data_IF_660209000979
#
_entry.id   IF_660209000979
#
_cell.length_a   1.000
_cell.length_b   1.000
_cell.length_c   1.000
_cell.angle_alpha   90.00
_cell.angle_beta   90.00
_cell.angle_gamma   90.00
#
_symmetry.space_group_name_H-M   'P 1'
#
loop_
_entity.id
_entity.type
_entity.pdbx_description
1 polymer ?
#
# COMPACT_ATOMS: atom_id res chain seq x y z
N UNK A 1 101.96 -32.33 -78.32
CA UNK A 1 101.40 -31.39 -78.93
C UNK A 1 101.74 -30.12 -77.60
N UNK A 2 102.69 -30.22 -77.51
CA UNK A 2 103.69 -28.93 -76.75
C UNK A 2 102.54 -28.79 -75.62
N UNK A 3 103.29 -28.77 -74.51
CA UNK A 3 104.21 -27.94 -73.65
C UNK A 3 105.73 -28.65 -73.06
N UNK A 4 106.23 -28.46 -73.94
CA UNK A 4 108.04 -28.65 -73.58
C UNK A 4 108.42 -27.63 -73.91
N UNK A 5 108.63 -26.80 -72.24
CA UNK A 5 109.91 -26.05 -71.86
C UNK A 5 109.33 -24.99 -70.92
N UNK A 6 110.72 -24.92 -69.93
CA UNK A 6 110.75 -23.93 -68.71
C UNK A 6 109.31 -24.18 -68.11
N UNK A 7 110.08 -24.89 -66.59
CA UNK A 7 110.82 -24.63 -65.68
C UNK A 7 110.87 -26.16 -64.83
N UNK A 8 112.07 -26.49 -64.86
CA UNK A 8 113.44 -25.95 -64.79
C UNK A 8 113.76 -25.00 -63.92
N UNK A 9 113.20 -24.90 -62.45
CA UNK A 9 113.68 -24.87 -60.96
C UNK A 9 113.50 -25.30 -59.94
N UNK A 10 114.16 -26.59 -60.09
CA UNK A 10 114.07 -26.98 -58.23
C UNK A 10 115.31 -26.85 -57.41
N UNK A 11 115.12 -25.86 -56.68
CA UNK A 11 116.43 -25.41 -55.75
C UNK A 11 116.65 -27.06 -55.20
N UNK A 12 118.20 -27.73 -55.44
CA UNK A 12 118.84 -28.46 -54.54
C UNK A 12 118.50 -29.11 -53.19
N UNK A 13 118.21 -30.37 -52.77
CA UNK A 13 117.62 -30.45 -51.26
C UNK A 13 118.87 -29.83 -50.57
N UNK A 14 119.08 -28.94 -50.16
CA UNK A 14 119.81 -27.96 -49.26
C UNK A 14 120.03 -29.08 -48.12
N UNK A 15 121.31 -29.79 -47.83
CA UNK A 15 121.42 -30.62 -46.57
C UNK A 15 121.29 -30.05 -45.35
N UNK A 16 120.56 -29.17 -44.89
CA UNK A 16 120.30 -28.76 -43.49
C UNK A 16 118.60 -29.08 -43.13
N UNK A 17 117.70 -29.73 -44.02
CA UNK A 17 116.34 -29.66 -44.16
C UNK A 17 115.56 -30.92 -43.24
N UNK A 18 116.62 -31.67 -43.16
CA UNK A 18 116.70 -33.10 -42.61
C UNK A 18 116.75 -33.12 -41.08
N UNK A 19 117.67 -32.57 -41.08
CA UNK A 19 118.40 -31.98 -39.52
C UNK A 19 117.64 -31.35 -38.70
N UNK A 20 117.44 -29.97 -39.02
CA UNK A 20 116.15 -29.29 -38.62
C UNK A 20 114.96 -30.48 -38.15
N UNK A 21 114.39 -30.66 -38.57
CA UNK A 21 113.27 -31.36 -38.55
C UNK A 21 113.32 -32.61 -37.80
N UNK A 22 114.53 -33.52 -37.57
CA UNK A 22 115.03 -34.26 -36.66
C UNK A 22 114.99 -33.59 -34.76
N UNK A 23 115.57 -32.28 -34.81
CA UNK A 23 115.92 -31.35 -33.84
C UNK A 23 114.72 -30.75 -33.20
N UNK A 24 113.71 -30.17 -34.43
CA UNK A 24 112.28 -30.07 -33.90
C UNK A 24 111.48 -30.98 -32.96
N UNK A 25 111.78 -32.11 -33.31
CA UNK A 25 110.92 -33.18 -32.98
C UNK A 25 111.47 -33.71 -31.48
N UNK A 26 112.26 -33.29 -31.36
CA UNK A 26 113.00 -33.88 -30.08
C UNK A 26 113.18 -33.03 -28.92
N UNK A 27 112.94 -31.22 -29.81
CA UNK A 27 112.89 -30.27 -28.74
C UNK A 27 111.33 -30.59 -27.99
N UNK A 28 110.18 -30.88 -28.79
CA UNK A 28 108.84 -31.34 -29.20
C UNK A 28 109.23 -32.40 -27.73
N UNK A 29 109.41 -33.01 -28.48
CA UNK A 29 109.37 -34.92 -27.30
C UNK A 29 109.86 -34.68 -25.61
N UNK A 30 110.93 -33.92 -25.39
CA UNK A 30 111.55 -33.19 -24.45
C UNK A 30 110.71 -32.17 -23.60
N UNK A 31 110.42 -31.29 -24.06
CA UNK A 31 109.00 -30.30 -23.53
C UNK A 31 107.75 -31.38 -23.19
N UNK A 32 107.39 -32.32 -23.87
CA UNK A 32 106.26 -33.06 -23.43
C UNK A 32 105.99 -34.10 -22.39
N UNK A 33 107.53 -34.23 -22.16
CA UNK A 33 108.09 -35.12 -21.07
C UNK A 33 107.79 -34.54 -19.97
N UNK A 34 108.70 -33.66 -19.62
CA UNK A 34 108.81 -32.44 -18.57
C UNK A 34 107.12 -31.90 -18.27
N UNK A 35 105.95 -31.93 -19.17
CA UNK A 35 104.60 -31.58 -18.41
C UNK A 35 104.28 -32.43 -18.33
N UNK A 36 104.29 -33.86 -18.44
CA UNK A 36 104.20 -35.09 -18.54
C UNK A 36 104.24 -35.41 -16.19
N UNK A 37 105.56 -35.10 -16.27
CA UNK A 37 106.08 -34.90 -14.62
C UNK A 37 105.73 -34.30 -13.86
N UNK A 38 105.95 -33.18 -14.42
CA UNK A 38 105.21 -31.88 -13.76
C UNK A 38 103.70 -32.53 -13.27
N UNK A 39 103.10 -33.06 -13.96
CA UNK A 39 101.61 -33.10 -14.01
C UNK A 39 101.35 -34.40 -12.71
N UNK A 40 102.18 -35.57 -13.13
CA UNK A 40 102.02 -36.87 -12.17
C UNK A 40 102.59 -36.40 -10.93
N UNK A 41 103.71 -35.38 -10.40
CA UNK A 41 104.01 -35.16 -9.55
C UNK A 41 103.15 -34.43 -8.83
N UNK A 42 102.07 -33.60 -9.75
CA UNK A 42 100.96 -32.66 -8.60
C UNK A 42 99.69 -33.90 -8.39
N UNK A 43 99.51 -34.80 -9.12
CA UNK A 43 98.79 -36.08 -9.26
C UNK A 43 99.05 -36.39 -7.63
N UNK A 44 99.56 -36.97 -7.76
CA UNK A 44 100.86 -38.04 -6.62
C UNK A 44 100.60 -37.09 -5.76
N UNK A 45 101.19 -35.84 -5.32
CA UNK A 45 100.58 -34.94 -4.11
C UNK A 45 99.20 -34.40 -4.16
N UNK A 46 98.37 -34.41 -4.69
CA UNK A 46 96.75 -34.36 -4.50
C UNK A 46 95.90 -35.17 -3.86
N UNK A 47 96.68 -36.81 -4.57
CA UNK A 47 96.10 -38.04 -3.89
C UNK A 47 96.63 -38.30 -2.26
N UNK A 48 97.86 -38.15 -2.27
CA UNK A 48 98.79 -38.22 -0.53
C UNK A 48 97.88 -36.87 0.11
N UNK A 49 97.46 -35.86 -0.15
CA UNK A 49 96.80 -35.07 0.81
C UNK A 49 95.11 -35.37 0.69
N UNK A 50 94.78 -35.99 -0.31
CA UNK A 50 93.17 -36.67 -0.29
C UNK A 50 93.40 -37.96 1.16
N UNK A 51 94.35 -38.82 1.10
CA UNK A 51 94.55 -40.25 1.74
C UNK A 51 95.03 -39.63 3.02
N UNK A 52 95.71 -38.79 3.29
CA UNK A 52 96.05 -38.38 4.88
C UNK A 52 94.43 -37.36 5.14
N UNK A 53 93.75 -36.66 4.47
CA UNK A 53 92.59 -36.10 5.07
C UNK A 53 91.18 -37.07 5.57
N UNK A 54 91.68 -38.15 4.46
CA UNK A 54 90.68 -39.18 4.78
C UNK A 54 90.68 -40.10 5.85
N UNK A 55 92.03 -40.04 6.15
CA UNK A 55 92.51 -41.05 7.72
C UNK A 55 92.01 -39.97 9.19
N UNK A 56 91.97 -38.86 8.69
CA UNK A 56 91.49 -37.92 10.09
C UNK A 56 89.53 -38.05 10.14
N UNK A 57 88.84 -38.27 8.85
CA UNK A 57 87.78 -38.16 9.22
C UNK A 57 87.42 -39.44 9.88
N UNK A 58 87.32 -40.05 11.07
CA UNK A 58 86.41 -40.90 11.68
C UNK A 58 84.91 -40.84 11.27
N UNK A 59 84.14 -40.77 10.98
CA UNK A 59 82.91 -41.11 10.99
C UNK A 59 82.30 -41.26 11.54
N UNK A 60 81.44 -40.89 12.39
CA UNK A 60 80.01 -41.19 13.79
C UNK A 60 79.67 -42.03 13.30
N UNK A 61 79.01 -43.16 13.85
CA UNK A 61 78.20 -43.62 13.82
C UNK A 61 77.07 -43.40 13.97
N UNK A 62 75.93 -42.45 12.83
CA UNK A 62 74.44 -41.93 13.03
C UNK A 62 73.60 -43.07 13.11
N UNK A 63 73.55 -43.92 12.99
CA UNK A 63 72.32 -45.20 12.99
C UNK A 63 71.68 -45.07 14.15
N UNK A 64 71.80 -44.87 15.39
CA UNK A 64 71.17 -44.47 16.29
C UNK A 64 70.76 -43.58 16.39
N UNK A 65 71.22 -42.52 15.62
CA UNK A 65 70.57 -41.18 15.52
C UNK A 65 69.57 -41.02 14.34
N UNK A 66 69.88 -41.48 13.81
CA UNK A 66 68.38 -41.98 12.20
C UNK A 66 67.61 -43.05 12.64
N UNK A 67 67.60 -43.64 13.58
CA UNK A 67 67.14 -44.57 14.18
C UNK A 67 65.79 -43.78 15.35
N UNK A 68 66.24 -43.07 15.87
CA UNK A 68 65.43 -41.92 16.75
C UNK A 68 64.73 -41.08 15.77
N UNK A 69 65.69 -40.68 14.74
CA UNK A 69 64.48 -39.68 13.75
C UNK A 69 63.70 -40.63 13.16
N UNK A 70 63.85 -41.66 12.73
CA UNK A 70 62.22 -42.24 11.98
C UNK A 70 60.77 -42.86 13.21
N UNK A 71 62.04 -43.10 14.46
CA UNK A 71 61.05 -43.20 15.51
C UNK A 71 59.87 -41.92 16.06
N UNK A 72 60.82 -40.82 15.77
CA UNK A 72 60.18 -39.61 15.85
C UNK A 72 58.90 -39.20 14.80
N UNK A 73 59.47 -39.28 13.52
CA UNK A 73 58.34 -39.35 12.41
C UNK A 73 57.30 -40.46 12.60
N UNK A 74 57.68 -41.51 12.82
CA UNK A 74 56.51 -42.43 12.62
C UNK A 74 55.32 -41.89 14.20
N UNK A 75 56.29 -41.63 15.25
CA UNK A 75 55.25 -41.16 16.24
C UNK A 75 54.24 -40.00 15.63
N UNK A 76 54.82 -39.08 14.91
CA UNK A 76 54.26 -38.23 14.50
C UNK A 76 53.54 -38.51 13.14
N UNK A 77 53.49 -39.52 12.58
CA UNK A 77 52.89 -39.97 11.65
C UNK A 77 51.56 -40.44 11.95
N UNK A 78 51.57 -41.25 13.52
CA UNK A 78 50.62 -42.04 14.15
C UNK A 78 49.84 -40.70 14.70
N UNK A 79 50.35 -39.99 15.34
CA UNK A 79 49.43 -38.52 15.77
C UNK A 79 48.30 -37.59 14.78
N UNK A 80 49.41 -37.57 13.65
CA UNK A 80 48.63 -36.98 12.32
C UNK A 80 47.45 -37.82 12.12
N UNK A 81 47.72 -38.87 12.36
CA UNK A 81 46.78 -40.01 11.66
C UNK A 81 45.52 -39.87 12.69
N UNK A 82 45.65 -39.67 13.67
CA UNK A 82 44.83 -39.79 15.02
C UNK A 82 44.06 -38.42 15.24
N UNK A 83 44.94 -37.31 14.52
CA UNK A 83 44.44 -35.93 14.62
C UNK A 83 43.19 -36.00 13.29
N UNK A 84 43.73 -36.46 12.52
CA UNK A 84 42.92 -36.61 10.85
C UNK A 84 41.48 -37.12 11.11
N UNK A 85 41.49 -38.56 11.70
CA UNK A 85 40.74 -39.20 12.17
C UNK A 85 39.40 -38.63 13.34
N UNK A 86 40.19 -37.32 14.24
CA UNK A 86 39.35 -36.96 14.94
C UNK A 86 38.29 -36.89 14.66
N UNK A 87 37.01 -36.44 15.15
CA UNK A 87 35.48 -35.95 15.12
C UNK A 87 35.76 -34.44 14.76
N UNK A 88 36.51 -33.75 15.38
CA UNK A 88 36.73 -32.51 15.29
C UNK A 88 37.07 -31.60 13.72
N UNK A 89 37.73 -32.67 12.82
CA UNK A 89 38.20 -32.79 11.55
C UNK A 89 36.26 -32.71 10.18
N UNK A 90 35.87 -33.24 11.19
CA UNK A 90 34.14 -33.91 10.22
C UNK A 90 33.34 -32.43 10.94
N UNK A 91 34.01 -31.51 11.62
CA UNK A 91 32.68 -30.02 12.05
C UNK A 91 33.67 -29.35 11.62
N UNK A 92 33.85 -29.36 9.99
CA UNK A 92 34.01 -28.23 9.54
C UNK A 92 33.31 -27.01 9.44
N UNK A 93 33.92 -25.76 9.45
CA UNK A 93 32.98 -24.47 8.90
C UNK A 93 31.56 -24.48 8.05
N UNK A 94 31.98 -25.23 6.92
CA UNK A 94 31.46 -25.09 6.05
C UNK A 94 30.40 -26.27 6.34
N UNK A 95 30.56 -27.39 6.85
CA UNK A 95 29.35 -28.46 7.33
C UNK A 95 28.48 -28.05 8.45
N UNK A 96 29.46 -27.69 9.37
CA UNK A 96 28.70 -26.36 10.00
C UNK A 96 27.46 -25.53 9.81
N UNK A 97 27.98 -24.58 8.84
CA UNK A 97 27.02 -23.92 8.28
C UNK A 97 25.99 -24.32 7.59
N UNK A 98 26.43 -25.35 6.68
CA UNK A 98 25.21 -26.25 6.03
C UNK A 98 23.83 -26.56 7.09
N UNK A 99 24.74 -26.98 7.62
CA UNK A 99 23.78 -28.25 9.41
C UNK A 99 22.92 -26.28 9.70
N UNK A 100 23.57 -25.35 10.41
CA UNK A 100 22.70 -24.15 10.74
C UNK A 100 21.81 -23.90 9.67
N UNK A 101 22.20 -23.86 8.50
CA UNK A 101 21.29 -23.17 7.32
C UNK A 101 19.78 -24.28 7.18
N UNK A 102 20.17 -25.45 7.25
CA UNK A 102 19.05 -26.84 7.11
C UNK A 102 18.51 -26.16 8.06
N UNK A 103 18.79 -26.27 9.15
CA UNK A 103 18.06 -26.18 10.45
C UNK A 103 17.34 -25.31 10.49
N UNK A 104 17.67 -23.72 10.19
CA UNK A 104 17.09 -22.54 10.70
C UNK A 104 15.97 -22.38 8.94
N UNK A 105 16.18 -23.22 8.15
CA UNK A 105 15.00 -23.25 7.23
C UNK A 105 14.22 -24.30 7.91
N UNK A 106 14.07 -25.16 8.03
CA UNK A 106 13.06 -26.24 8.64
C UNK A 106 12.62 -25.29 9.90
N UNK A 107 13.40 -24.28 10.90
CA UNK A 107 12.65 -23.65 12.05
C UNK A 107 11.57 -22.58 11.60
N UNK A 108 12.13 -21.83 9.91
CA UNK A 108 11.47 -21.19 8.99
C UNK A 108 10.13 -21.31 8.84
N UNK A 109 10.08 -22.85 8.25
CA UNK A 109 8.47 -23.33 7.59
C UNK A 109 7.10 -23.06 8.23
N UNK A 110 7.22 -23.60 9.65
CA UNK A 110 6.61 -23.01 10.08
C UNK A 110 5.81 -21.97 10.52
N UNK A 111 6.82 -21.13 10.66
CA UNK A 111 6.86 -19.62 11.12
C UNK A 111 5.73 -18.72 9.47
N UNK A 112 6.89 -19.30 8.11
CA UNK A 112 6.09 -18.77 7.16
C UNK A 112 4.58 -19.80 6.86
N UNK A 113 4.83 -20.35 7.64
CA UNK A 113 3.08 -20.90 7.28
C UNK A 113 1.60 -20.45 8.39
N UNK A 114 2.37 -19.80 9.91
CA UNK A 114 2.06 -19.45 10.55
C UNK A 114 1.43 -17.39 10.29
N UNK A 115 3.19 -16.91 9.30
CA UNK A 115 2.64 -15.94 8.75
C UNK A 115 1.89 -15.55 7.86
N UNK A 116 1.88 -16.49 7.00
CA UNK A 116 0.62 -16.78 6.06
C UNK A 116 -0.96 -17.05 6.39
N UNK A 117 -1.04 -17.74 7.55
CA UNK A 117 -2.36 -17.74 8.04
C UNK A 117 -2.63 -16.38 8.85
N UNK A 118 -1.65 -15.94 9.62
CA UNK A 118 -2.13 -14.56 10.53
C UNK A 118 -2.81 -13.45 9.10
N UNK A 119 -1.71 -13.54 8.26
CA UNK A 119 -1.77 -12.50 6.76
C UNK A 119 -3.28 -12.74 6.51
N UNK A 120 -3.47 -14.34 6.40
CA UNK A 120 -4.82 -14.46 6.02
C UNK A 120 -6.28 -14.17 6.80
N UNK A 121 -6.10 -14.44 7.53
CA UNK A 121 -6.90 -13.92 8.68
C UNK A 121 -7.26 -12.62 9.03
N UNK A 122 -5.84 -11.66 8.74
CA UNK A 122 -5.72 -10.21 8.54
C UNK A 122 -6.97 -9.39 7.81
N UNK A 123 -6.59 -10.14 6.50
CA UNK A 123 -7.60 -9.73 5.29
C UNK A 123 -8.70 -10.43 5.64
N UNK A 124 -9.29 -11.16 6.09
CA UNK A 124 -10.90 -11.42 5.88
C UNK A 124 -11.41 -10.82 6.81
N UNK A 125 -10.54 -10.80 8.19
CA UNK A 125 -10.89 -9.61 9.26
C UNK A 125 -11.42 -8.09 8.90
N UNK A 126 -9.86 -7.78 7.74
CA UNK A 126 -10.54 -6.10 7.13
C UNK A 126 -11.70 -6.42 6.23
N UNK A 127 -11.76 -7.24 5.11
CA UNK A 127 -12.78 -7.73 4.11
C UNK A 127 -14.25 -7.61 5.38
N UNK A 128 -14.18 -7.90 6.47
CA UNK A 128 -15.87 -8.15 7.13
C UNK A 128 -16.13 -7.05 7.76
N UNK A 129 -15.11 -6.12 8.66
CA UNK A 129 -15.14 -4.70 8.78
C UNK A 129 -15.48 -3.80 7.54
N UNK A 130 -15.11 -4.08 6.53
CA UNK A 130 -15.03 -3.52 5.35
C UNK A 130 -16.34 -3.33 4.83
N UNK A 131 -16.94 -4.76 5.10
CA UNK A 131 -18.77 -5.41 5.14
C UNK A 131 -19.44 -4.60 5.79
N UNK A 132 -18.82 -4.66 6.93
CA UNK A 132 -19.65 -4.43 8.02
C UNK A 132 -20.49 -2.54 8.07
N UNK A 133 -18.75 -1.71 8.00
CA UNK A 133 -18.76 -0.65 7.87
C UNK A 133 -19.66 0.17 6.46
N UNK A 134 -19.53 -0.95 5.21
CA UNK A 134 -20.28 -0.44 4.67
C UNK A 134 -21.85 -0.98 4.77
N UNK A 135 -22.21 -1.93 4.84
CA UNK A 135 -23.91 -1.77 5.33
C UNK A 135 -24.23 -0.91 6.64
N UNK A 136 -23.56 -0.53 7.63
CA UNK A 136 -23.76 0.20 8.75
C UNK A 136 -23.99 1.63 7.82
N UNK A 137 -23.20 2.04 7.15
CA UNK A 137 -23.23 3.28 6.55
C UNK A 137 -24.45 3.37 5.89
N UNK A 138 -24.84 2.39 4.86
CA UNK A 138 -26.09 2.26 4.11
C UNK A 138 -27.32 2.39 4.82
N UNK A 139 -26.93 1.86 5.89
CA UNK A 139 -28.38 1.72 6.67
C UNK A 139 -28.55 2.97 7.54
N UNK A 140 -27.42 3.62 8.09
CA UNK A 140 -27.62 5.57 8.45
C UNK A 140 -27.99 6.43 7.67
N UNK A 141 -27.84 6.38 6.23
CA UNK A 141 -28.06 6.76 5.06
C UNK A 141 -29.59 6.82 5.12
N UNK A 142 -30.31 5.49 4.43
CA UNK A 142 -31.48 5.11 4.32
C UNK A 142 -32.30 5.28 5.45
N UNK A 143 -32.28 5.38 6.75
CA UNK A 143 -32.80 5.39 8.12
C UNK A 143 -32.95 7.24 8.09
N UNK A 144 -32.26 8.01 7.83
CA UNK A 144 -32.26 9.55 7.92
C UNK A 144 -33.39 9.63 6.41
N UNK A 145 -33.56 8.71 5.15
CA UNK A 145 -34.13 9.20 3.91
C UNK A 145 -35.69 9.02 4.73
N UNK A 146 -35.69 7.93 5.54
CA UNK A 146 -36.92 7.15 6.01
C UNK A 146 -37.60 7.93 7.03
N UNK A 147 -36.75 8.59 7.79
CA UNK A 147 -36.95 9.69 8.51
C UNK A 147 -37.48 10.94 8.22
N UNK A 148 -36.61 11.79 6.43
CA UNK A 148 -36.98 12.33 6.34
C UNK A 148 -38.60 12.71 5.30
N UNK A 149 -38.33 11.65 4.90
CA UNK A 149 -39.77 10.91 4.06
C UNK A 149 -40.95 11.14 4.94
N UNK A 150 -40.64 10.39 5.71
CA UNK A 150 -41.83 10.07 6.98
C UNK A 150 -42.42 11.60 7.52
N UNK A 151 -41.01 12.19 8.04
CA UNK A 151 -41.78 13.57 8.84
C UNK A 151 -42.23 14.39 7.36
N UNK A 152 -41.82 14.08 6.42
CA UNK A 152 -42.21 14.95 5.11
C UNK A 152 -43.62 14.89 4.87
N UNK A 153 -44.12 13.48 5.15
CA UNK A 153 -45.24 13.33 4.73
C UNK A 153 -46.43 13.41 5.69
N UNK A 154 -45.84 13.15 6.72
CA UNK A 154 -46.70 13.54 8.25
C UNK A 154 -46.90 15.19 8.29
N UNK A 155 -46.05 16.05 7.90
CA UNK A 155 -46.24 17.55 7.79
C UNK A 155 -47.36 18.01 6.49
N UNK A 156 -47.08 16.80 5.54
CA UNK A 156 -47.80 17.62 4.58
C UNK A 156 -49.30 16.88 4.27
N UNK A 157 -49.66 16.08 5.64
CA UNK A 157 -51.28 15.31 6.07
C UNK A 157 -51.30 16.21 6.54
N UNK A 158 -50.51 16.32 7.51
CA UNK A 158 -50.89 17.73 8.77
C UNK A 158 -51.60 18.88 8.66
N UNK A 159 -50.90 19.74 7.35
CA UNK A 159 -51.02 20.91 6.85
C UNK A 159 -52.18 20.43 5.94
N UNK A 160 -52.43 19.35 5.16
CA UNK A 160 -53.56 19.44 4.06
C UNK A 160 -55.20 19.53 5.08
N UNK A 161 -54.69 18.54 6.58
CA UNK A 161 -55.99 18.31 7.04
C UNK A 161 -56.24 19.64 8.04
N UNK A 162 -55.30 20.50 7.88
CA UNK A 162 -55.70 22.01 8.36
C UNK A 162 -56.64 22.85 7.50
N UNK A 163 -55.79 23.04 6.35
CA UNK A 163 -56.49 23.39 5.14
C UNK A 163 -57.82 22.78 4.36
N UNK A 164 -57.95 21.48 4.63
CA UNK A 164 -59.13 20.69 3.86
C UNK A 164 -60.94 21.17 4.37
N UNK A 165 -60.79 21.47 6.23
CA UNK A 165 -62.05 21.99 6.90
C UNK A 165 -62.85 23.65 5.69
N UNK A 166 -61.33 24.07 5.86
CA UNK A 166 -62.26 25.75 5.13
C UNK A 166 -62.52 25.74 3.79
N UNK A 167 -61.54 24.73 3.06
CA UNK A 167 -61.61 24.74 1.74
C UNK A 167 -62.84 24.01 0.63
N UNK A 168 -63.18 22.62 1.56
CA UNK A 168 -64.23 21.57 1.24
C UNK A 168 -65.67 22.42 1.99
N UNK A 169 -65.55 23.16 2.72
CA UNK A 169 -66.75 24.06 3.31
C UNK A 169 -67.40 24.91 2.28
N UNK A 170 -66.83 24.99 0.94
CA UNK A 170 -67.21 26.33 -0.19
C UNK A 170 -67.46 25.20 -1.66
N UNK A 171 -66.89 23.83 -1.72
CA UNK A 171 -67.45 23.17 -2.70
C UNK A 171 -68.84 22.30 -2.98
N UNK A 172 -69.06 22.23 -1.52
CA UNK A 172 -71.09 21.63 -1.45
C UNK A 172 -71.56 22.17 -2.12
N UNK A 173 -73.00 21.61 -2.39
CA UNK A 173 -74.26 22.61 -3.18
C UNK A 173 -74.65 23.65 -2.52
N UNK A 174 -75.10 24.55 -2.78
CA UNK A 174 -75.68 25.82 -2.02
C UNK A 174 -76.87 24.85 -1.09
N UNK A 175 -77.57 24.19 -1.59
CA UNK A 175 -78.80 23.46 -0.72
C UNK A 175 -78.31 23.43 0.62
N UNK A 176 -77.18 22.67 0.74
CA UNK A 176 -76.43 22.01 2.05
C UNK A 176 -75.85 23.23 2.89
N UNK A 177 -75.87 24.55 2.82
CA UNK A 177 -75.52 25.41 3.69
C UNK A 177 -74.14 25.25 4.48
N UNK A 178 -73.57 24.60 3.75
CA UNK A 178 -72.63 24.27 4.49
C UNK A 178 -71.72 25.36 5.17
N UNK A 179 -71.46 26.48 4.53
CA UNK A 179 -70.44 27.91 5.21
C UNK A 179 -71.67 28.28 6.52
N UNK A 180 -72.41 28.36 6.32
CA UNK A 180 -73.18 28.66 7.57
C UNK A 180 -73.28 27.94 8.49
N UNK A 181 -73.23 26.46 8.52
CA UNK A 181 -73.10 25.50 9.45
C UNK A 181 -72.45 25.87 9.83
N UNK A 182 -70.42 25.62 9.57
CA UNK A 182 -69.48 25.85 9.76
C UNK A 182 -69.51 27.01 10.48
N UNK A 183 -69.73 28.70 9.89
CA UNK A 183 -69.59 29.49 10.63
C UNK A 183 -70.32 29.63 11.96
N UNK A 184 -71.07 29.23 11.99
CA UNK A 184 -72.42 28.82 13.39
C UNK A 184 -71.39 27.96 15.00
N UNK A 185 -70.77 26.74 14.00
CA UNK A 185 -70.00 26.19 15.03
C UNK A 185 -68.74 26.45 15.52
N UNK A 186 -68.05 27.65 14.66
CA UNK A 186 -66.79 28.07 15.08
C UNK A 186 -67.33 29.01 15.84
N UNK A 187 -68.34 30.22 15.49
CA UNK A 187 -68.49 30.98 16.07
C UNK A 187 -69.34 30.46 17.85
N UNK A 188 -69.75 29.23 17.83
CA UNK A 188 -70.54 28.84 19.31
C UNK A 188 -71.64 29.43 19.28
N UNK A 189 -72.44 29.74 18.21
CA UNK A 189 -73.88 29.95 18.03
C UNK A 189 -74.55 29.05 18.03
N UNK A 190 -76.24 29.66 18.55
CA UNK A 190 -77.27 28.61 18.54
C UNK A 190 -77.85 28.06 17.43
N UNK A 191 -78.22 29.55 17.03
CA UNK A 191 -78.39 29.39 15.46
C UNK A 191 -77.48 30.04 14.41
N UNK A 192 -77.82 29.49 12.94
CA UNK A 192 -76.56 30.23 11.70
C UNK A 192 -77.28 32.02 11.82
N UNK A 193 -78.62 32.41 12.24
CA UNK A 193 -79.22 33.46 12.23
C UNK A 193 -78.32 33.95 13.21
N UNK A 194 -77.99 34.16 14.74
CA UNK A 194 -77.13 34.07 15.43
C UNK A 194 -75.86 34.79 15.21
N UNK A 195 -75.49 33.30 14.36
CA UNK A 195 -73.63 33.85 13.96
C UNK A 195 -73.69 34.64 12.85
N UNK A 196 -74.67 34.57 11.82
CA UNK A 196 -74.90 35.87 11.20
C UNK A 196 -75.04 37.25 11.46
N UNK A 197 -76.02 37.63 12.74
CA UNK A 197 -75.71 38.52 13.60
C UNK A 197 -74.27 39.04 14.31
N UNK A 198 -74.00 38.27 14.73
CA UNK A 198 -72.55 38.11 15.37
C UNK A 198 -71.80 38.73 14.43
N UNK A 199 -71.85 38.21 13.08
CA UNK A 199 -70.77 38.60 12.28
C UNK A 199 -70.64 39.77 11.81
N UNK A 200 -72.20 40.66 11.22
CA UNK A 200 -71.80 41.59 10.59
C UNK A 200 -71.72 42.47 11.75
N UNK A 201 -72.54 42.06 12.70
CA UNK A 201 -71.95 43.44 14.31
C UNK A 201 -70.30 43.78 14.31
N UNK A 202 -69.34 42.78 13.82
CA UNK A 202 -68.28 42.45 14.40
C UNK A 202 -67.35 43.42 13.52
N UNK A 203 -67.82 43.01 12.19
CA UNK A 203 -67.25 43.14 10.68
C UNK A 203 -67.53 44.71 10.65
N UNK A 204 -68.87 45.07 10.32
CA UNK A 204 -69.39 46.57 10.92
C UNK A 204 -70.58 47.27 11.64
N UNK A 205 -69.82 47.74 12.53
CA UNK A 205 -71.07 47.64 13.91
C UNK A 205 -72.31 48.68 13.13
N UNK A 206 -71.49 50.08 12.46
CA UNK A 206 -72.10 51.12 11.90
C UNK A 206 -73.05 50.64 11.13
N UNK A 207 -72.81 49.87 9.87
CA UNK A 207 -73.81 49.01 9.27
C UNK A 207 -75.08 48.16 9.53
N UNK A 208 -74.33 47.64 10.44
CA UNK A 208 -75.26 46.72 11.61
C UNK A 208 -76.30 47.89 12.10
N UNK A 209 -75.71 48.79 12.93
CA UNK A 209 -77.15 49.96 13.65
C UNK A 209 -78.21 50.05 12.34
N UNK A 210 -76.92 50.21 11.21
CA UNK A 210 -78.00 51.02 10.35
C UNK A 210 -79.34 50.04 9.64
N UNK A 211 -78.95 49.03 9.32
CA UNK A 211 -79.62 47.73 9.32
C UNK A 211 -81.12 48.35 10.41
N UNK A 212 -80.69 48.00 11.65
CA UNK A 212 -81.53 47.66 13.11
C UNK A 212 -82.04 48.59 13.04
N UNK A 213 -81.85 50.58 12.87
CA UNK A 213 -82.66 51.30 12.54
C UNK A 213 -83.41 51.49 11.80
N UNK A 214 -83.24 51.08 10.57
CA UNK A 214 -84.01 50.51 9.39
C UNK A 214 -85.44 49.74 9.96
N UNK A 215 -84.73 48.76 10.32
CA UNK A 215 -85.84 47.63 10.58
C UNK A 215 -86.54 48.05 11.79
N UNK A 216 -86.33 48.74 12.96
CA UNK A 216 -87.01 49.64 13.52
C UNK A 216 -88.31 50.61 13.34
N UNK A 217 -87.47 51.59 12.47
CA UNK A 217 -88.33 52.39 11.51
C UNK A 217 -89.29 51.71 10.77
N UNK A 218 -89.49 50.29 10.23
CA UNK A 218 -90.34 49.55 9.58
C UNK A 218 -91.42 48.85 10.56
N UNK A 219 -90.62 48.78 11.40
CA UNK A 219 -91.78 48.17 13.02
C UNK A 219 -92.61 49.66 13.03
N UNK A 220 -92.03 50.41 13.66
CA UNK A 220 -92.84 51.72 13.85
C UNK A 220 -94.28 51.52 12.85
N UNK A 221 -93.82 51.68 11.26
CA UNK A 221 -94.67 52.24 10.34
C UNK A 221 -94.93 50.71 9.94
N UNK A 222 -95.11 49.84 10.48
CA UNK A 222 -95.61 48.68 9.54
C UNK A 222 -96.56 48.91 9.14
N UNK A 223 -97.89 48.85 9.85
CA UNK A 223 -99.42 49.39 9.05
C UNK A 223 -99.13 50.01 7.87
N UNK A 224 -98.78 51.41 7.88
CA UNK A 224 -98.91 52.26 6.69
C UNK A 224 -97.69 51.83 5.90
N UNK A 225 -96.51 51.52 6.15
CA UNK A 225 -96.01 50.57 5.13
C UNK A 225 -96.83 49.58 4.05
N UNK A 226 -97.67 48.29 5.06
CA UNK A 226 -98.19 47.58 4.56
C UNK A 226 -99.27 47.93 4.02
N UNK A 227 -100.49 49.38 4.26
CA UNK A 227 -100.79 49.66 3.07
C UNK A 227 -100.78 50.63 1.95
N UNK A 228 -99.41 51.16 1.93
CA UNK A 228 -98.94 51.77 1.17
C UNK A 228 -98.23 50.76 -0.11
N UNK A 229 -97.48 49.89 0.20
CA UNK A 229 -97.16 47.67 -0.49
C UNK A 229 -98.68 47.70 -1.19
N UNK A 230 -99.43 47.31 -0.69
CA UNK A 230 -101.14 47.22 -1.52
C UNK A 230 -101.35 48.02 -2.02
N UNK A 231 -100.96 49.56 -2.25
CA UNK A 231 -101.39 50.68 -3.00
C UNK A 231 -100.85 50.18 -4.34
N UNK A 232 -99.08 50.62 -4.04
CA UNK A 232 -98.23 50.50 -4.73
C UNK A 232 -98.20 49.01 -5.57
N UNK A 233 -98.79 47.55 -5.15
CA UNK A 233 -98.75 46.36 -5.82
C UNK A 233 -100.32 46.63 -6.53
N UNK A 234 -101.04 47.17 -6.41
CA UNK A 234 -102.43 47.73 -7.18
C UNK A 234 -102.36 48.44 -8.31
N UNK A 235 -101.52 49.27 -8.18
CA UNK A 235 -100.97 50.40 -9.39
C UNK A 235 -100.47 50.38 -10.21
N UNK A 236 -99.12 48.76 -9.49
CA UNK A 236 -97.95 48.47 -10.35
C UNK A 236 -97.04 49.85 -10.73
N UNK A 237 -97.22 50.97 -9.62
CA UNK A 237 -96.27 51.87 -9.86
C UNK A 237 -96.16 52.44 -8.50
N UNK A 238 -94.67 52.91 -7.96
CA UNK A 238 -94.31 53.42 -6.68
C UNK A 238 -95.26 54.30 -6.24
N UNK A 239 -95.92 54.44 -4.83
CA UNK A 239 -96.61 55.67 -4.60
C UNK A 239 -95.64 56.11 -3.17
N UNK A 240 -96.37 57.43 -3.21
CA UNK A 240 -95.43 57.97 -1.85
C UNK A 240 -96.34 57.53 -0.79
N UNK A 241 -95.52 57.49 0.59
CA UNK A 241 -96.08 56.63 1.74
C UNK A 241 -95.49 57.84 3.11
N UNK A 242 -96.45 58.39 3.74
CA UNK A 242 -95.70 59.12 4.62
C UNK A 242 -95.72 58.11 6.20
N UNK A 243 -94.28 58.28 6.33
CA UNK A 243 -93.74 57.47 7.64
C UNK A 243 -93.41 58.13 8.53
N UNK A 244 -93.94 57.79 9.92
CA UNK A 244 -93.02 58.60 11.13
C UNK A 244 -91.71 58.35 11.12
N UNK A 245 -91.03 59.32 11.48
CA UNK A 245 -89.61 58.77 12.01
C UNK A 245 -88.90 59.40 13.46
N UNK A 246 -88.73 58.58 14.21
CA UNK A 246 -88.66 59.06 15.86
C UNK A 246 -87.35 59.91 15.65
N UNK A 247 -86.77 60.86 16.72
CA UNK A 247 -85.99 61.36 17.05
C UNK A 247 -84.52 60.37 17.64
N UNK A 248 -83.65 60.70 16.95
CA UNK A 248 -82.08 59.57 17.00
C UNK A 248 -81.98 59.65 18.78
N UNK A 249 -82.09 58.53 19.11
CA UNK A 249 -81.55 58.31 20.78
C UNK A 249 -80.25 58.49 20.75
N UNK A 250 -79.71 59.31 20.95
CA UNK A 250 -78.28 60.14 21.69
C UNK A 250 -77.59 59.22 22.89
#
# INVERSE_FOLDING_TARGET
MDDEQNLLNEPEPRPDTAAQAFGRLEARVSGMEQRLDGRLSMLTRAVEHITIERQSLEIPDYSPTLAKHGGHLAAMAGQMKRLADAPAMQLTPESMAERMLASSEAAREPDKTAIKQAQALHRESQADLMGVIGTVRTKHEQRWHMLYTGIGTALAVSLLWLLYPGWAASIGPESWHWPARVARRVLGEATAWDAGIRLMRADNPEAWQAIVNAADMARENRDALATCQKAASKAKEPVRCTIRVGAPQL
#
